data_IF_537153688231
#
_entry.id   IF_537153688231
#
_cell.length_a   1.000
_cell.length_b   1.000
_cell.length_c   1.000
_cell.angle_alpha   90.00
_cell.angle_beta   90.00
_cell.angle_gamma   90.00
#
_symmetry.space_group_name_H-M   'P 1'
#
loop_
_entity.id
_entity.type
_entity.pdbx_description
1 polymer ?
#
# COMPACT_ATOMS: atom_id res chain seq x y z
N UNK A 1 82.41 17.75 5.99
CA UNK A 1 81.51 17.58 6.26
C UNK A 1 79.90 17.74 5.44
N UNK A 2 79.48 17.46 4.90
CA UNK A 2 78.38 17.34 4.45
C UNK A 2 76.84 17.24 4.98
N UNK A 3 76.41 18.31 5.15
CA UNK A 3 74.75 18.36 6.21
C UNK A 3 73.95 18.11 5.20
N UNK A 4 73.11 17.13 5.19
CA UNK A 4 72.01 16.61 4.25
C UNK A 4 70.86 16.93 4.49
N UNK A 5 70.17 17.96 3.97
CA UNK A 5 68.28 18.67 4.37
C UNK A 5 67.88 17.80 4.08
N UNK A 6 66.84 17.53 5.34
CA UNK A 6 65.93 16.37 5.39
C UNK A 6 64.68 16.72 4.75
N UNK A 7 64.41 15.78 3.53
CA UNK A 7 63.34 16.15 2.95
C UNK A 7 62.03 16.28 3.57
N UNK A 8 61.18 17.11 3.70
CA UNK A 8 59.59 17.24 4.22
C UNK A 8 59.15 16.17 3.69
N UNK A 9 58.21 15.41 3.97
CA UNK A 9 57.54 14.51 3.62
C UNK A 9 56.09 15.43 3.35
N UNK A 10 55.69 15.57 2.28
CA UNK A 10 54.28 15.97 2.15
C UNK A 10 53.29 15.32 2.74
N UNK A 11 52.69 15.82 4.00
CA UNK A 11 51.20 15.39 4.34
C UNK A 11 50.03 14.88 3.21
N UNK A 12 49.90 13.79 3.16
CA UNK A 12 48.62 13.45 2.11
C UNK A 12 48.02 14.50 2.10
N UNK A 13 47.45 14.96 1.29
CA UNK A 13 46.26 15.89 0.87
C UNK A 13 44.82 15.50 1.29
N UNK A 14 44.41 15.90 1.86
CA UNK A 14 42.43 15.71 2.84
C UNK A 14 41.66 14.93 1.10
N UNK A 15 41.04 13.94 1.64
CA UNK A 15 40.25 13.43 0.67
C UNK A 15 39.64 14.77 0.08
N UNK A 16 39.43 14.84 -1.49
CA UNK A 16 37.87 15.71 -2.26
C UNK A 16 37.10 15.31 -0.89
N UNK A 17 36.37 16.37 -1.00
CA UNK A 17 34.81 16.25 -0.10
C UNK A 17 34.37 15.32 -1.12
N UNK A 18 33.30 14.88 -0.31
CA UNK A 18 32.54 13.63 -1.31
C UNK A 18 31.78 15.00 -2.28
N UNK A 19 31.18 14.56 -3.53
CA UNK A 19 30.37 14.93 -3.82
C UNK A 19 28.73 14.92 -3.65
N UNK A 20 28.26 16.65 -4.01
CA UNK A 20 27.12 17.04 -3.49
C UNK A 20 25.83 15.85 -3.99
N UNK A 21 25.08 15.77 -3.54
CA UNK A 21 24.07 15.04 -3.98
C UNK A 21 23.15 16.05 -5.00
N UNK A 22 22.74 14.72 -5.87
CA UNK A 22 22.11 15.23 -7.09
C UNK A 22 20.93 15.85 -6.97
N UNK A 23 20.73 16.94 -8.31
CA UNK A 23 19.49 17.86 -8.12
C UNK A 23 18.76 16.73 -8.36
N UNK A 24 18.39 16.42 -9.38
CA UNK A 24 16.84 15.04 -9.78
C UNK A 24 17.02 14.02 -8.24
N UNK A 25 15.56 13.66 -8.03
CA UNK A 25 15.28 12.66 -7.19
C UNK A 25 14.02 12.20 -7.49
N UNK A 26 13.98 10.74 -7.89
CA UNK A 26 13.25 9.86 -8.34
C UNK A 26 12.83 9.25 -7.09
N UNK A 27 11.65 8.47 -7.07
CA UNK A 27 10.89 8.42 -5.41
C UNK A 27 10.56 6.57 -6.30
N UNK A 28 10.54 5.75 -5.35
CA UNK A 28 10.02 4.23 -5.20
C UNK A 28 9.42 3.90 -4.16
N UNK A 29 8.19 4.19 -4.15
CA UNK A 29 7.30 3.30 -3.08
C UNK A 29 7.06 1.71 -3.35
N UNK A 30 7.88 1.17 -2.94
CA UNK A 30 8.10 -0.53 -3.30
C UNK A 30 6.56 -1.24 -2.76
N UNK A 31 5.58 -1.12 -2.93
CA UNK A 31 4.29 -2.02 -2.61
C UNK A 31 4.05 -2.98 -3.28
N UNK A 32 3.53 -4.25 -2.75
CA UNK A 32 3.66 -6.07 -2.90
C UNK A 32 2.60 -5.77 -3.60
N UNK A 33 1.28 -5.23 -3.80
CA UNK A 33 0.68 -5.34 -4.81
C UNK A 33 0.93 -4.28 -6.38
N UNK A 34 0.94 -2.72 -5.36
CA UNK A 34 1.29 -1.66 -6.60
C UNK A 34 2.75 -1.02 -6.15
N UNK A 35 3.91 -1.02 -6.99
CA UNK A 35 4.71 0.01 -7.10
C UNK A 35 4.65 1.35 -7.24
N UNK A 36 4.89 2.78 -6.69
CA UNK A 36 4.27 3.82 -7.13
C UNK A 36 5.77 4.49 -7.22
N UNK A 37 5.92 5.24 -8.52
CA UNK A 37 7.25 5.85 -8.48
C UNK A 37 6.67 7.30 -9.89
N UNK A 38 7.98 7.98 -9.96
CA UNK A 38 8.23 8.70 -10.47
C UNK A 38 8.89 10.25 -9.51
N UNK A 39 9.37 11.11 -10.69
CA UNK A 39 10.42 12.07 -9.99
C UNK A 39 9.64 13.31 -9.00
N UNK A 40 10.13 13.58 -8.46
CA UNK A 40 9.96 14.94 -7.69
C UNK A 40 9.84 15.96 -7.97
N UNK A 41 8.83 16.48 -8.11
CA UNK A 41 8.48 18.16 -8.94
C UNK A 41 9.40 19.20 -8.37
N UNK A 42 10.12 20.10 -9.28
CA UNK A 42 10.59 21.00 -8.69
C UNK A 42 9.71 22.44 -7.35
N UNK A 43 8.24 22.24 -8.03
CA UNK A 43 7.03 22.65 -7.98
C UNK A 43 6.37 22.18 -6.75
N UNK A 44 5.92 22.77 -5.41
CA UNK A 44 5.56 21.99 -4.28
C UNK A 44 3.92 21.95 -4.49
N UNK A 45 3.19 22.08 -5.36
CA UNK A 45 1.90 21.63 -5.58
C UNK A 45 0.95 20.20 -5.66
N UNK A 46 0.46 19.72 -4.66
CA UNK A 46 0.24 18.56 -4.48
C UNK A 46 -0.61 17.66 -5.51
N UNK A 47 -1.59 18.84 -6.38
CA UNK A 47 -1.45 18.38 -7.75
C UNK A 47 -0.64 17.87 -8.40
N UNK A 48 0.22 18.55 -9.43
CA UNK A 48 1.14 18.48 -9.64
C UNK A 48 2.25 17.18 -9.24
N UNK A 49 2.40 17.13 -8.27
CA UNK A 49 3.51 15.81 -7.60
C UNK A 49 2.37 14.71 -7.85
N UNK A 50 0.72 14.33 -7.49
CA UNK A 50 0.20 13.66 -7.89
C UNK A 50 0.19 12.97 -9.31
N UNK A 51 0.06 13.97 -10.25
CA UNK A 51 0.21 13.84 -12.16
C UNK A 51 1.75 13.14 -12.05
N UNK A 52 2.77 13.17 -11.58
CA UNK A 52 3.73 12.72 -11.77
C UNK A 52 3.92 11.19 -11.24
N UNK A 53 3.14 10.55 -10.36
CA UNK A 53 3.16 9.69 -9.28
C UNK A 53 2.44 8.47 -10.56
N UNK A 54 3.00 7.52 -11.29
CA UNK A 54 2.57 6.20 -11.89
C UNK A 54 2.60 5.46 -10.88
N UNK A 55 1.36 4.68 -10.60
CA UNK A 55 0.72 3.48 -10.14
C UNK A 55 1.11 2.18 -11.17
N UNK A 56 2.25 1.57 -11.00
CA UNK A 56 2.51 0.12 -11.72
C UNK A 56 2.03 -0.87 -10.70
N UNK A 57 1.65 -2.08 -11.32
CA UNK A 57 1.64 -3.26 -10.65
C UNK A 57 2.91 -4.17 -10.63
N UNK A 58 2.98 -4.14 -9.28
CA UNK A 58 4.24 -5.17 -8.79
C UNK A 58 4.51 -6.73 -9.21
N UNK A 59 4.22 -7.38 -10.33
CA UNK A 59 3.81 -8.47 -10.43
C UNK A 59 4.49 -9.16 -11.79
N UNK A 60 4.66 -10.32 -11.99
CA UNK A 60 5.13 -10.93 -13.40
C UNK A 60 3.60 -11.76 -13.65
N UNK A 61 2.96 -11.91 -14.40
CA UNK A 61 1.71 -12.27 -15.05
C UNK A 61 1.87 -13.23 -16.00
N UNK A 62 1.84 -14.29 -15.45
CA UNK A 62 1.93 -15.67 -16.87
C UNK A 62 0.43 -16.12 -17.32
N UNK A 63 0.36 -15.39 -18.73
CA UNK A 63 -1.09 -15.83 -19.33
C UNK A 63 -1.16 -17.62 -19.67
N UNK A 64 -2.20 -17.87 -20.34
CA UNK A 64 -2.49 -19.54 -20.68
C UNK A 64 -1.52 -19.80 -21.78
N UNK A 65 -1.34 -18.56 -22.33
CA UNK A 65 -0.65 -18.86 -23.74
C UNK A 65 1.14 -18.72 -22.97
N UNK A 66 1.37 -19.24 -21.86
CA UNK A 66 3.06 -19.01 -21.72
C UNK A 66 3.48 -17.91 -21.71
N UNK A 67 2.75 -17.16 -21.95
CA UNK A 67 3.70 -15.53 -22.04
C UNK A 67 3.37 -14.81 -20.62
N UNK A 68 4.81 -14.06 -20.41
CA UNK A 68 4.62 -13.88 -19.74
C UNK A 68 5.13 -12.31 -19.65
N UNK A 69 4.15 -11.43 -19.12
CA UNK A 69 3.91 -10.06 -19.02
C UNK A 69 4.45 -9.13 -17.57
N UNK A 70 4.80 -8.11 -17.94
CA UNK A 70 5.50 -7.76 -16.75
C UNK A 70 4.27 -6.51 -16.02
N UNK A 71 4.68 -6.15 -15.24
CA UNK A 71 3.50 -5.30 -14.37
C UNK A 71 3.41 -4.24 -15.10
N UNK A 72 3.99 -3.02 -15.38
CA UNK A 72 3.40 -2.10 -16.68
C UNK A 72 2.82 -2.31 -17.99
N UNK A 73 3.02 -3.68 -18.60
CA UNK A 73 2.69 -4.33 -19.72
C UNK A 73 1.49 -4.95 -19.28
N UNK A 74 0.66 -5.45 -17.98
CA UNK A 74 -0.72 -5.88 -17.51
C UNK A 74 -1.94 -5.11 -17.80
N UNK A 75 -1.90 -3.90 -17.83
CA UNK A 75 -2.86 -3.23 -18.48
C UNK A 75 -3.26 -2.99 -19.82
N UNK A 76 -1.99 -2.76 -20.61
CA UNK A 76 -2.39 -2.87 -21.76
C UNK A 76 -2.04 -4.23 -22.78
N UNK A 77 -1.37 -5.26 -22.73
CA UNK A 77 -1.41 -5.99 -23.00
C UNK A 77 -2.47 -7.38 -23.03
N UNK A 78 -2.97 -7.04 -21.81
CA UNK A 78 -3.64 -8.79 -21.29
C UNK A 78 -5.44 -7.99 -21.06
N UNK A 79 -6.24 -8.63 -22.41
CA UNK A 79 -7.37 -8.47 -22.52
C UNK A 79 -8.02 -9.78 -21.66
N UNK A 80 -7.75 -10.93 -21.47
CA UNK A 80 -8.35 -11.79 -21.25
C UNK A 80 -7.70 -12.19 -19.77
N UNK A 81 -8.38 -12.44 -19.00
CA UNK A 81 -7.84 -12.39 -17.24
C UNK A 81 -7.89 -13.31 -16.85
N UNK A 82 -8.67 -14.45 -17.68
CA UNK A 82 -9.06 -16.00 -16.93
C UNK A 82 -7.70 -16.39 -17.34
N UNK A 83 -7.47 -17.57 -15.93
CA UNK A 83 -6.40 -18.44 -15.53
C UNK A 83 -4.97 -17.81 -15.54
N UNK A 84 -4.85 -16.52 -15.55
CA UNK A 84 -3.51 -15.58 -14.99
C UNK A 84 -2.96 -15.95 -13.51
N UNK A 85 -2.32 -16.40 -13.93
CA UNK A 85 -1.13 -16.90 -12.62
C UNK A 85 0.03 -16.19 -12.36
N UNK A 86 -0.30 -15.04 -11.01
CA UNK A 86 0.83 -13.93 -10.82
C UNK A 86 2.09 -14.77 -10.12
N UNK A 87 3.01 -14.04 -10.59
CA UNK A 87 4.48 -14.40 -9.42
C UNK A 87 4.48 -13.02 -9.26
N UNK A 88 4.52 -13.00 -7.75
CA UNK A 88 4.86 -11.40 -6.65
C UNK A 88 6.04 -11.71 -6.08
N UNK A 89 7.55 -10.82 -6.42
CA UNK A 89 8.26 -10.98 -5.51
C UNK A 89 8.47 -10.42 -3.94
N UNK A 90 7.32 -9.94 -3.68
CA UNK A 90 7.37 -9.24 -1.94
C UNK A 90 6.59 -10.46 -1.39
N UNK A 91 6.99 -11.15 -0.55
CA UNK A 91 6.43 -11.86 0.21
C UNK A 91 6.35 -11.09 2.01
N UNK A 92 4.85 -11.47 2.18
CA UNK A 92 4.54 -10.53 3.49
C UNK A 92 5.07 -9.32 3.84
N UNK A 93 5.30 -8.41 2.61
CA UNK A 93 5.92 -7.37 2.70
C UNK A 93 7.05 -7.07 2.49
N UNK A 94 8.15 -8.37 2.70
CA UNK A 94 9.68 -8.38 2.02
C UNK A 94 9.74 -8.54 0.49
N UNK A 95 10.93 -7.93 0.27
CA UNK A 95 11.44 -8.54 -1.30
C UNK A 95 11.88 -9.84 -0.94
N UNK A 96 12.08 -10.96 -1.46
CA UNK A 96 12.52 -12.54 -1.20
C UNK A 96 13.22 -12.61 -2.27
N UNK A 97 12.45 -12.50 -3.59
CA UNK A 97 12.32 -12.58 -5.14
C UNK A 97 13.39 -11.55 -5.51
N UNK A 98 14.39 -11.09 -5.41
CA UNK A 98 15.41 -9.87 -5.71
C UNK A 98 14.92 -10.39 -7.16
N UNK A 99 15.59 -11.32 -8.16
CA UNK A 99 15.47 -11.65 -9.59
C UNK A 99 14.56 -11.22 -10.35
N UNK A 100 13.16 -11.56 -9.68
CA UNK A 100 11.71 -11.02 -10.45
C UNK A 100 11.29 -9.41 -10.00
N UNK A 101 12.16 -9.01 -8.74
CA UNK A 101 11.64 -7.48 -8.58
C UNK A 101 13.06 -6.57 -9.56
N UNK A 102 14.28 -7.30 -10.15
CA UNK A 102 14.83 -6.54 -10.55
C UNK A 102 14.57 -6.54 -12.38
N UNK A 103 13.81 -7.92 -12.50
CA UNK A 103 13.05 -8.06 -13.62
C UNK A 103 12.00 -6.96 -14.31
N UNK A 104 11.38 -6.55 -13.04
CA UNK A 104 9.89 -5.67 -13.12
C UNK A 104 10.54 -4.12 -13.20
N UNK A 105 11.82 -4.13 -12.67
CA UNK A 105 12.15 -2.60 -12.31
C UNK A 105 13.00 -2.35 -13.28
N UNK A 106 13.82 -3.10 -14.14
CA UNK A 106 14.79 -2.89 -15.17
C UNK A 106 13.67 -2.62 -16.36
N UNK A 107 12.63 -3.41 -16.44
CA UNK A 107 11.61 -3.06 -17.85
C UNK A 107 10.81 -2.24 -17.41
N UNK A 108 10.57 -1.86 -15.95
CA UNK A 108 9.64 -0.44 -16.05
C UNK A 108 10.34 0.87 -15.79
N UNK A 109 11.69 0.75 -15.48
CA UNK A 109 12.78 1.98 -15.42
C UNK A 109 13.30 2.40 -16.36
N UNK A 110 13.69 1.58 -16.94
CA UNK A 110 14.86 1.93 -17.78
C UNK A 110 14.66 1.33 -19.17
N UNK A 111 13.82 0.65 -19.96
CA UNK A 111 13.40 -0.34 -20.98
C UNK A 111 12.55 0.73 -21.70
N UNK A 112 13.03 1.56 -22.92
CA UNK A 112 12.35 2.25 -23.51
C UNK A 112 10.94 1.93 -24.33
N UNK A 113 10.76 0.28 -24.64
CA UNK A 113 9.69 -0.17 -25.24
C UNK A 113 8.69 -0.03 -23.88
N UNK A 114 8.85 -0.03 -22.68
CA UNK A 114 7.58 -0.62 -21.94
C UNK A 114 7.37 0.55 -21.03
N UNK A 115 8.66 1.90 -20.76
CA UNK A 115 8.62 2.67 -19.97
C UNK A 115 7.52 4.20 -20.81
N UNK A 116 6.93 3.81 -21.47
CA UNK A 116 6.32 5.07 -22.51
C UNK A 116 5.99 5.72 -22.12
N UNK A 117 6.32 6.46 -20.85
CA UNK A 117 6.11 7.57 -19.72
C UNK A 117 6.95 8.04 -19.76
N UNK A 118 7.66 9.01 -20.07
CA UNK A 118 9.18 10.01 -19.49
C UNK A 118 9.08 10.67 -18.40
N UNK A 119 8.13 10.46 -17.50
CA UNK A 119 8.17 10.56 -16.25
C UNK A 119 8.29 9.38 -14.84
N UNK A 120 8.48 8.42 -15.53
CA UNK A 120 9.06 7.05 -15.14
C UNK A 120 10.18 6.38 -15.64
N UNK A 121 10.75 6.98 -16.80
CA UNK A 121 11.71 6.57 -17.00
C UNK A 121 13.20 7.33 -16.19
N UNK A 122 14.12 6.51 -15.98
CA UNK A 122 15.51 7.07 -15.36
C UNK A 122 16.52 6.42 -16.25
N UNK A 123 16.63 8.02 -17.11
CA UNK A 123 17.79 7.46 -18.49
C UNK A 123 18.81 7.98 -17.44
N UNK A 124 19.57 8.57 -16.79
CA UNK A 124 20.47 8.74 -15.87
C UNK A 124 20.17 8.64 -14.31
N UNK A 125 20.79 7.65 -14.05
CA UNK A 125 20.50 7.26 -12.55
C UNK A 125 22.18 7.83 -11.94
N UNK A 126 22.86 8.08 -12.63
CA UNK A 126 24.41 9.11 -12.09
C UNK A 126 24.20 10.08 -11.10
N UNK A 127 23.22 10.86 -11.97
CA UNK A 127 22.81 12.62 -11.55
C UNK A 127 21.48 12.55 -11.08
N UNK A 128 20.92 11.28 -10.51
CA UNK A 128 19.77 11.05 -9.81
C UNK A 128 19.68 10.35 -8.31
N UNK A 129 19.09 11.21 -7.23
CA UNK A 129 19.28 10.69 -6.02
C UNK A 129 17.86 9.90 -5.73
N UNK A 130 18.15 8.24 -5.54
CA UNK A 130 17.12 8.03 -4.99
C UNK A 130 16.59 7.75 -3.98
N UNK A 131 15.23 7.54 -3.64
CA UNK A 131 14.09 7.23 -2.46
C UNK A 131 14.13 6.24 -2.45
N UNK A 132 13.72 5.90 -1.24
CA UNK A 132 13.50 3.84 -1.84
C UNK A 132 12.85 3.93 -0.67
N UNK A 133 11.45 3.25 -0.58
CA UNK A 133 10.87 2.64 0.64
C UNK A 133 10.66 1.35 0.95
N UNK A 134 10.90 0.85 2.16
CA UNK A 134 10.84 -0.80 2.90
C UNK A 134 9.64 -0.62 3.27
N UNK A 135 9.39 -2.17 3.96
CA UNK A 135 8.11 -2.52 5.14
C UNK A 135 9.49 -2.36 6.33
N UNK A 136 8.66 -1.84 7.76
CA UNK A 136 9.39 -2.11 8.90
C UNK A 136 10.17 -3.41 9.13
N UNK A 137 11.33 -3.10 9.65
CA UNK A 137 12.04 -4.33 10.25
C UNK A 137 12.42 -5.67 9.24
N UNK A 138 12.69 -4.64 7.82
CA UNK A 138 13.34 -5.82 6.98
C UNK A 138 14.52 -6.35 7.67
N UNK A 139 14.98 -7.91 6.81
CA UNK A 139 16.06 -8.18 7.54
C UNK A 139 17.13 -7.82 6.97
N UNK A 140 18.45 -7.51 7.73
CA UNK A 140 19.68 -7.01 6.74
C UNK A 140 20.37 -7.65 5.57
N UNK A 141 19.91 -8.82 5.30
CA UNK A 141 20.86 -9.67 4.19
C UNK A 141 19.54 -9.10 3.15
N UNK A 142 18.17 -8.97 3.19
CA UNK A 142 17.37 -8.58 2.41
C UNK A 142 17.52 -6.94 2.21
N UNK A 143 17.74 -6.23 3.06
CA UNK A 143 18.43 -4.32 2.76
C UNK A 143 19.78 -4.79 2.13
N UNK A 144 20.45 -5.74 2.74
CA UNK A 144 21.51 -5.59 1.50
C UNK A 144 21.99 -5.80 0.35
N UNK A 145 21.03 -6.31 -0.09
CA UNK A 145 20.25 -7.33 -1.94
C UNK A 145 19.95 -5.46 -2.78
N UNK A 146 19.36 -4.85 -2.10
CA UNK A 146 18.69 -3.63 -2.18
C UNK A 146 19.94 -3.03 -2.94
N UNK A 147 20.66 -2.56 -1.49
CA UNK A 147 21.86 -1.40 -1.65
C UNK A 147 22.85 -1.97 -2.77
N UNK A 148 23.21 -3.43 -2.89
CA UNK A 148 23.52 -4.04 -4.15
C UNK A 148 23.24 -3.38 -5.39
N UNK A 149 21.98 -3.51 -5.74
CA UNK A 149 21.07 -3.80 -6.85
C UNK A 149 21.66 -2.17 -7.11
N UNK A 150 20.61 -1.31 -6.52
CA UNK A 150 20.37 0.24 -6.42
C UNK A 150 21.68 1.12 -7.03
N UNK A 151 22.84 0.22 -5.65
CA UNK A 151 24.47 1.40 -5.58
C UNK A 151 25.23 0.70 -6.63
N UNK A 152 25.10 -0.43 -7.15
CA UNK A 152 26.62 -1.30 -7.83
C UNK A 152 25.34 -1.34 -9.36
N UNK A 153 24.58 -1.88 -9.50
CA UNK A 153 24.00 -2.26 -10.68
C UNK A 153 23.22 -1.00 -11.70
N UNK A 154 22.58 -0.39 -10.51
CA UNK A 154 22.20 0.91 -10.98
C UNK A 154 23.30 2.00 -11.14
N UNK A 155 23.82 1.83 -9.71
CA UNK A 155 24.61 3.33 -9.93
C UNK A 155 24.11 4.57 -9.92
N UNK A 156 23.00 4.39 -8.70
CA UNK A 156 22.51 5.79 -8.72
C UNK A 156 23.63 6.86 -7.86
N UNK A 157 23.53 8.27 -8.10
CA UNK A 157 24.44 9.03 -7.58
C UNK A 157 23.72 9.51 -6.08
N UNK A 158 23.04 9.20 -5.64
CA UNK A 158 22.31 9.68 -4.01
C UNK A 158 21.34 8.69 -3.91
N UNK A 159 21.57 8.12 -2.68
CA UNK A 159 20.66 7.03 -2.10
C UNK A 159 19.78 7.28 -0.68
N UNK A 160 18.44 6.88 -0.73
CA UNK A 160 18.02 6.80 0.33
C UNK A 160 17.07 5.83 1.02
N UNK A 161 17.33 4.68 1.91
CA UNK A 161 16.19 4.15 2.19
C UNK A 161 15.97 4.38 3.27
N UNK A 162 14.57 4.43 3.15
CA UNK A 162 13.28 4.88 4.46
C UNK A 162 12.01 3.81 4.78
N UNK A 163 11.36 3.57 5.94
CA UNK A 163 10.32 3.09 6.33
C UNK A 163 9.28 4.04 5.27
N UNK A 164 8.22 2.98 4.65
CA UNK A 164 7.47 4.41 4.03
C UNK A 164 6.49 5.32 4.70
N UNK A 165 5.65 4.10 6.34
CA UNK A 165 4.68 5.36 6.80
C UNK A 165 5.52 6.26 7.22
N UNK A 166 6.88 6.53 7.21
CA UNK A 166 7.14 8.05 7.95
C UNK A 166 7.37 9.23 7.02
N UNK A 167 7.29 8.52 5.85
CA UNK A 167 7.17 9.75 4.51
C UNK A 167 5.79 10.16 4.72
N UNK A 168 4.60 9.72 5.49
CA UNK A 168 3.62 10.35 5.64
C UNK A 168 3.40 11.37 6.44
N UNK A 169 4.47 11.70 7.45
CA UNK A 169 4.68 12.94 8.43
C UNK A 169 5.01 14.22 7.25
N UNK A 170 5.31 14.27 6.18
CA UNK A 170 6.04 15.05 5.50
C UNK A 170 4.53 16.02 4.86
N UNK A 171 3.58 14.98 5.04
CA UNK A 171 2.07 15.48 4.10
C UNK A 171 1.41 16.76 4.92
N UNK A 172 0.11 17.63 4.05
CA UNK A 172 -0.46 18.13 5.24
C UNK A 172 -1.36 17.41 5.97
N UNK A 173 -1.01 17.17 7.29
CA UNK A 173 -1.62 16.47 8.30
C UNK A 173 -2.89 17.44 9.03
N UNK A 174 -2.47 18.84 9.67
CA UNK A 174 -3.17 19.74 9.65
C UNK A 174 -4.67 19.85 8.76
N UNK A 175 -4.37 20.13 7.71
CA UNK A 175 -5.50 20.05 6.66
C UNK A 175 -6.37 19.23 6.86
N UNK A 176 -5.71 18.24 6.71
CA UNK A 176 -6.65 16.79 7.37
C UNK A 176 -7.71 16.66 8.18
N UNK A 177 -7.05 17.00 9.32
CA UNK A 177 -7.90 17.13 10.65
C UNK A 177 -8.72 18.48 11.15
N UNK A 178 -8.72 19.69 10.04
CA UNK A 178 -9.08 20.76 9.80
C UNK A 178 -8.60 21.64 11.00
N UNK A 179 -7.57 21.50 11.23
CA UNK A 179 -7.15 22.49 12.21
C UNK A 179 -6.60 23.51 11.63
N UNK A 180 -6.08 24.68 12.16
CA UNK A 180 -6.05 25.67 11.63
C UNK A 180 -4.31 25.39 11.36
N UNK A 181 -4.07 26.04 9.32
CA UNK A 181 -2.80 26.19 9.49
C UNK A 181 -1.77 27.38 10.12
N UNK A 182 -0.91 26.95 11.07
CA UNK A 182 -0.10 28.12 11.46
C UNK A 182 0.93 28.13 11.33
N UNK A 183 1.32 27.69 10.70
CA UNK A 183 2.71 27.47 9.17
C UNK A 183 2.53 28.62 8.22
N UNK A 184 3.28 29.45 8.41
CA UNK A 184 3.77 30.46 7.58
C UNK A 184 4.22 29.55 6.28
N UNK A 185 3.27 30.29 5.02
CA UNK A 185 3.44 28.96 3.66
C UNK A 185 4.77 28.95 3.12
N UNK A 186 5.67 30.21 3.43
CA UNK A 186 6.95 30.58 3.28
C UNK A 186 7.79 29.64 4.25
N UNK A 187 7.20 29.16 5.20
CA UNK A 187 7.99 28.32 5.79
C UNK A 187 8.69 27.08 5.48
N UNK A 188 10.15 26.67 5.65
CA UNK A 188 10.47 25.54 5.22
C UNK A 188 9.37 23.60 6.09
N UNK A 189 8.82 23.19 4.54
CA UNK A 189 8.06 22.35 5.20
C UNK A 189 8.99 21.37 6.15
N UNK A 190 8.31 21.04 7.29
CA UNK A 190 8.73 20.56 8.74
C UNK A 190 7.64 19.34 8.85
N UNK A 191 7.85 17.77 9.42
CA UNK A 191 7.53 17.04 9.69
C UNK A 191 6.28 16.96 10.87
N UNK A 192 5.59 16.63 10.87
CA UNK A 192 4.81 16.62 12.04
C UNK A 192 5.35 15.98 12.90
N UNK A 193 4.67 16.62 14.21
CA UNK A 193 5.06 16.37 15.41
C UNK A 193 5.01 14.80 15.78
N UNK A 194 3.71 15.11 16.06
CA UNK A 194 3.39 13.31 16.17
C UNK A 194 2.01 12.89 15.24
N UNK A 195 2.38 11.73 14.90
CA UNK A 195 1.62 11.31 13.85
C UNK A 195 1.48 9.57 14.11
N UNK A 196 0.41 9.29 14.05
CA UNK A 196 0.52 7.75 14.46
C UNK A 196 -0.24 6.98 12.85
N UNK A 197 0.76 6.67 12.09
CA UNK A 197 -0.03 5.86 10.47
C UNK A 197 -0.19 4.97 10.76
N UNK A 198 -1.27 4.43 10.30
CA UNK A 198 -1.75 2.58 9.96
C UNK A 198 -1.58 2.31 8.83
N UNK A 199 -1.07 2.04 8.69
CA UNK A 199 -1.10 1.18 6.62
C UNK A 199 -1.63 0.18 6.32
N UNK A 200 -2.67 0.04 5.69
CA UNK A 200 -3.46 -1.17 5.69
C UNK A 200 -3.62 -1.17 4.33
N UNK A 201 -2.11 -1.79 4.24
CA UNK A 201 -1.93 -2.58 2.75
C UNK A 201 -2.19 -4.07 1.98
N UNK A 202 -1.81 -4.15 0.89
CA UNK A 202 -1.81 -5.94 0.43
C UNK A 202 -1.42 -7.19 1.45
N UNK A 203 -0.12 -6.90 1.44
CA UNK A 203 0.30 -7.75 2.28
C UNK A 203 0.17 -7.99 3.43
N UNK A 204 -0.09 -6.75 4.30
CA UNK A 204 0.10 -6.62 5.90
C UNK A 204 -0.59 -5.45 6.36
N UNK A 205 -0.76 -5.26 7.53
CA UNK A 205 -0.97 -3.99 8.38
C UNK A 205 -0.19 -3.67 9.28
N UNK A 206 0.53 -2.19 9.34
CA UNK A 206 1.36 -1.46 10.23
C UNK A 206 0.75 -1.12 10.64
N UNK A 207 1.07 -0.75 12.08
CA UNK A 207 0.81 0.49 13.26
C UNK A 207 2.17 1.02 13.04
N UNK A 208 2.69 2.38 12.68
CA UNK A 208 3.89 2.88 12.92
C UNK A 208 3.77 4.13 13.63
N UNK A 209 4.24 4.21 15.11
CA UNK A 209 4.32 5.92 15.60
C UNK A 209 5.26 6.58 14.96
N UNK A 210 4.73 7.61 14.42
CA UNK A 210 6.24 8.79 13.79
C UNK A 210 6.13 10.10 14.91
N UNK A 211 7.53 10.27 15.34
CA UNK A 211 8.13 11.43 15.98
C UNK A 211 9.07 12.10 15.29
N UNK A 212 8.89 13.70 15.45
CA UNK A 212 9.42 14.25 14.38
C UNK A 212 10.25 14.06 12.99
N UNK A 213 9.51 13.15 12.04
CA UNK A 213 9.39 12.42 11.27
C UNK A 213 10.55 11.15 11.47
N UNK A 214 10.92 10.88 12.63
CA UNK A 214 11.55 9.46 12.64
C UNK A 214 10.40 8.84 12.97
N UNK A 215 10.43 7.46 12.61
CA UNK A 215 9.75 5.89 13.29
C UNK A 215 10.18 5.73 14.94
N UNK A 216 8.97 5.42 15.72
CA UNK A 216 9.88 5.19 17.09
C UNK A 216 9.26 3.61 17.14
N UNK A 217 10.83 3.37 16.58
CA UNK A 217 11.13 2.07 15.96
C UNK A 217 10.82 0.55 17.30
N UNK A 218 10.63 1.02 18.59
CA UNK A 218 9.69 0.13 19.75
C UNK A 218 8.14 -0.28 19.75
N UNK A 219 7.64 1.41 19.26
CA UNK A 219 5.97 1.32 19.14
C UNK A 219 5.65 0.55 17.92
N UNK A 220 6.66 0.14 16.81
CA UNK A 220 5.95 -0.42 15.37
C UNK A 220 5.35 -1.59 15.77
N UNK A 221 4.27 -2.06 15.20
CA UNK A 221 3.63 -3.23 15.32
C UNK A 221 2.89 -3.20 14.39
N UNK A 222 2.72 -5.49 13.49
CA UNK A 222 2.07 -5.78 12.55
C UNK A 222 0.90 -6.57 13.13
N UNK A 223 0.38 -6.91 12.12
CA UNK A 223 -0.92 -7.46 12.01
C UNK A 223 -0.60 -8.16 10.30
N UNK A 224 -0.21 -9.53 10.50
CA UNK A 224 -0.57 -10.61 9.24
C UNK A 224 -1.18 -10.27 8.11
N UNK A 225 -2.57 -9.91 8.51
CA UNK A 225 -3.55 -10.22 7.21
C UNK A 225 -3.83 -8.51 7.08
N UNK A 226 -3.72 -8.95 5.40
CA UNK A 226 -3.63 -7.41 4.48
C UNK A 226 -4.39 -7.66 3.13
N UNK A 227 -4.88 -7.49 2.45
CA UNK A 227 -5.67 -7.32 0.93
C UNK A 227 -5.50 -8.68 0.72
N UNK A 228 -4.26 -9.40 0.26
CA UNK A 228 -3.94 -10.42 -0.12
C UNK A 228 -4.81 -11.38 0.94
N UNK A 229 -4.65 -11.38 2.48
CA UNK A 229 -5.24 -12.73 2.59
C UNK A 229 -7.11 -12.50 2.96
N UNK A 230 -7.10 -11.19 2.73
CA UNK A 230 -9.06 -10.87 2.13
C UNK A 230 -9.04 -11.44 0.71
N UNK A 231 -8.68 -11.46 0.05
CA UNK A 231 -9.07 -12.22 -1.30
C UNK A 231 -8.54 -13.78 -1.48
N UNK A 232 -7.52 -14.15 -0.83
CA UNK A 232 -7.44 -15.64 -0.61
C UNK A 232 -8.80 -16.13 0.09
N UNK A 233 -8.96 -15.33 1.26
CA UNK A 233 -10.29 -15.86 2.08
C UNK A 233 -11.76 -15.99 1.16
N UNK A 234 -12.03 -14.88 0.82
CA UNK A 234 -13.33 -14.44 -0.22
C UNK A 234 -12.94 -15.37 -1.40
N UNK A 235 -11.97 -15.79 -1.75
CA UNK A 235 -11.56 -17.13 -2.74
C UNK A 235 -11.91 -18.36 -2.21
N UNK A 236 -11.72 -18.96 -1.13
CA UNK A 236 -12.13 -20.23 -0.49
C UNK A 236 -13.94 -19.88 -0.46
N UNK A 237 -14.09 -19.21 0.55
CA UNK A 237 -15.44 -19.35 0.82
C UNK A 237 -16.34 -19.16 -0.19
N UNK A 238 -15.96 -18.32 -1.70
CA UNK A 238 -16.56 -18.83 -2.66
C UNK A 238 -16.89 -19.45 -3.54
N UNK A 239 -15.53 -20.15 -3.46
CA UNK A 239 -15.45 -21.79 -4.09
C UNK A 239 -15.95 -22.79 -3.37
N UNK A 240 -16.48 -22.95 -2.32
CA UNK A 240 -17.07 -23.95 -1.12
C UNK A 240 -18.51 -23.80 -1.74
N UNK A 241 -18.99 -22.63 -1.96
CA UNK A 241 -20.70 -22.55 -1.94
C UNK A 241 -21.22 -21.95 -3.52
N UNK A 242 -20.65 -22.04 -3.92
CA UNK A 242 -20.65 -21.74 -5.51
C UNK A 242 -20.04 -22.01 -6.91
N UNK A 243 -19.32 -21.43 -7.45
CA UNK A 243 -18.58 -21.44 -8.23
C UNK A 243 -16.97 -21.48 -7.91
N UNK A 244 -16.40 -22.65 -8.38
CA UNK A 244 -14.42 -22.98 -8.18
C UNK A 244 -13.85 -21.53 -8.98
N UNK A 245 -13.66 -20.69 -8.29
CA UNK A 245 -12.54 -19.73 -8.20
C UNK A 245 -11.06 -19.12 -7.88
N UNK A 246 -10.83 -20.71 -7.47
CA UNK A 246 -9.57 -20.46 -6.89
C UNK A 246 -8.11 -19.94 -7.78
N UNK A 247 -8.41 -20.52 -9.41
CA UNK A 247 -7.18 -19.35 -9.91
C UNK A 247 -7.85 -18.18 -10.80
N UNK A 248 -9.11 -17.77 -10.20
CA UNK A 248 -9.20 -16.28 -10.49
C UNK A 248 -9.25 -15.38 -9.88
N UNK A 249 -7.60 -15.44 -9.25
CA UNK A 249 -7.23 -14.64 -8.14
C UNK A 249 -7.73 -12.60 -8.83
N UNK A 250 -7.69 -12.36 -9.57
CA UNK A 250 -7.94 -10.95 -10.37
C UNK A 250 -9.12 -10.47 -9.93
N UNK A 251 -10.14 -11.72 -10.60
CA UNK A 251 -11.64 -11.35 -10.63
C UNK A 251 -11.84 -11.27 -9.16
N UNK A 252 -11.64 -12.16 -8.70
CA UNK A 252 -12.32 -12.11 -6.94
C UNK A 252 -11.82 -10.87 -6.49
N UNK A 253 -10.71 -9.98 -6.55
CA UNK A 253 -10.36 -8.93 -6.00
C UNK A 253 -10.64 -8.00 -6.26
N UNK A 254 -11.34 -7.87 -7.77
CA UNK A 254 -12.84 -7.02 -8.31
C UNK A 254 -14.04 -6.94 -7.40
N UNK A 255 -14.33 -8.22 -7.32
CA UNK A 255 -15.18 -8.20 -6.34
C UNK A 255 -15.41 -8.12 -4.67
N UNK A 256 -13.80 -8.00 -4.50
CA UNK A 256 -13.81 -7.77 -2.95
C UNK A 256 -13.83 -6.31 -2.95
N UNK A 257 -13.28 -5.71 -4.26
CA UNK A 257 -13.59 -4.09 -3.86
C UNK A 257 -14.63 -3.28 -4.62
N UNK A 258 -15.59 -4.41 -5.16
CA UNK A 258 -16.88 -3.37 -5.54
C UNK A 258 -17.86 -4.06 -4.61
N UNK A 259 -17.96 -4.88 -3.88
CA UNK A 259 -19.01 -5.96 -2.88
C UNK A 259 -18.90 -5.82 -1.51
N UNK A 260 -16.99 -5.76 -1.34
CA UNK A 260 -17.02 -5.80 0.50
C UNK A 260 -17.46 -4.32 1.04
N UNK A 261 -17.78 -5.10 2.36
CA UNK A 261 -17.78 -3.31 3.34
C UNK A 261 -17.33 -3.71 4.76
N UNK A 262 -16.83 -2.98 5.37
CA UNK A 262 -16.83 -3.50 6.96
C UNK A 262 -17.99 -3.08 7.65
N UNK A 263 -19.29 -3.96 8.61
CA UNK A 263 -19.66 -3.10 9.43
C UNK A 263 -20.27 -2.67 10.50
N UNK A 264 -20.64 -1.80 10.74
CA UNK A 264 -20.56 -1.58 12.34
C UNK A 264 -20.98 -1.96 13.31
N UNK A 265 -22.28 -3.08 12.68
CA UNK A 265 -23.13 -3.72 14.20
C UNK A 265 -23.10 -5.27 13.34
N UNK A 266 -21.98 -6.28 13.80
CA UNK A 266 -21.16 -7.33 13.10
C UNK A 266 -22.62 -8.77 13.56
N UNK A 267 -23.70 -8.40 14.55
CA UNK A 267 -24.19 -9.38 15.02
C UNK A 267 -25.57 -9.13 13.77
N UNK A 268 -25.96 -8.12 14.07
CA UNK A 268 -27.22 -7.10 13.39
C UNK A 268 -26.84 -7.72 12.14
N UNK A 269 -26.07 -7.72 11.03
CA UNK A 269 -26.20 -7.90 10.08
C UNK A 269 -25.80 -9.49 9.56
N UNK A 270 -25.44 -10.43 10.76
CA UNK A 270 -25.26 -11.80 10.69
C UNK A 270 -27.25 -11.64 10.36
N UNK A 271 -27.69 -11.75 11.73
CA UNK A 271 -29.12 -11.90 11.67
C UNK A 271 -30.08 -11.44 10.49
N UNK A 272 -29.76 -10.34 9.68
CA UNK A 272 -30.30 -10.25 8.75
C UNK A 272 -30.08 -10.73 7.25
N UNK A 273 -29.32 -11.73 7.38
CA UNK A 273 -28.43 -12.86 6.52
C UNK A 273 -29.10 -13.84 6.84
N UNK A 274 -29.55 -14.09 7.58
CA UNK A 274 -29.55 -15.11 8.36
C UNK A 274 -31.19 -16.14 7.85
N UNK A 275 -30.65 -17.38 6.93
CA UNK A 275 -31.94 -17.37 6.21
C UNK A 275 -33.11 -18.16 6.72
N UNK A 276 -33.09 -17.86 7.98
CA UNK A 276 -34.51 -17.98 8.58
C UNK A 276 -35.15 -16.92 8.71
N UNK A 277 -34.78 -15.59 8.42
CA UNK A 277 -35.53 -14.39 8.31
C UNK A 277 -35.98 -14.58 7.00
N UNK A 278 -35.80 -15.52 5.97
CA UNK A 278 -36.46 -14.74 4.52
C UNK A 278 -37.36 -14.89 4.45
N UNK A 279 -38.26 -15.24 5.06
CA UNK A 279 -39.75 -15.28 5.34
C UNK A 279 -40.52 -13.88 6.23
N UNK A 280 -39.64 -13.03 6.37
CA UNK A 280 -40.38 -11.81 6.79
C UNK A 280 -40.28 -10.93 5.32
N UNK A 281 -41.44 -10.48 5.31
CA UNK A 281 -41.33 -9.54 4.53
C UNK A 281 -40.82 -8.07 4.28
N UNK A 282 -39.95 -7.77 3.83
CA UNK A 282 -39.33 -6.43 3.86
C UNK A 282 -40.11 -5.26 4.35
N UNK A 283 -40.23 -5.11 5.28
CA UNK A 283 -40.89 -3.47 5.70
C UNK A 283 -40.67 -2.44 4.91
N UNK A 284 -41.49 -1.68 3.95
CA UNK A 284 -42.04 -1.19 2.93
C UNK A 284 -41.14 -0.13 2.83
N UNK A 285 -40.55 0.54 4.21
CA UNK A 285 -40.02 2.08 4.63
C UNK A 285 -38.55 2.12 4.65
N UNK A 286 -37.43 1.22 4.42
CA UNK A 286 -36.00 1.68 4.41
C UNK A 286 -35.52 0.91 3.03
N UNK A 287 -35.23 2.11 2.06
CA UNK A 287 -34.15 2.50 0.75
C UNK A 287 -33.22 1.71 1.17
N UNK A 288 -32.86 0.93 1.73
CA UNK A 288 -31.57 0.10 2.42
C UNK A 288 -31.13 -0.82 1.42
N UNK A 289 -30.41 -0.70 0.50
CA UNK A 289 -30.00 -1.87 -0.53
C UNK A 289 -29.26 -3.15 0.46
N UNK A 290 -30.34 -4.32 0.34
CA UNK A 290 -30.45 -5.48 0.84
C UNK A 290 -28.68 -5.79 0.96
N UNK A 291 -28.19 -6.67 2.15
CA UNK A 291 -27.39 -7.36 2.18
C UNK A 291 -26.49 -8.15 1.14
N UNK A 292 -27.48 -8.95 0.62
CA UNK A 292 -27.46 -10.04 -0.37
C UNK A 292 -27.06 -9.00 -1.84
N UNK A 293 -25.94 -9.49 -2.57
CA UNK A 293 -25.64 -8.83 -4.04
C UNK A 293 -25.49 -9.82 -4.91
N UNK A 294 -25.94 -9.47 -5.86
CA UNK A 294 -25.53 -10.27 -7.33
C UNK A 294 -24.43 -9.40 -7.95
N UNK A 295 -23.22 -10.03 -8.39
CA UNK A 295 -22.11 -9.74 -9.17
C UNK A 295 -22.01 -10.51 -10.29
N UNK A 296 -22.62 -9.52 -11.25
CA UNK A 296 -22.39 -10.24 -12.76
C UNK A 296 -20.67 -10.46 -13.08
N UNK A 297 -20.06 -11.57 -13.73
CA UNK A 297 -19.00 -11.67 -13.76
C UNK A 297 -18.51 -11.04 -15.48
N UNK A 298 -17.56 -10.55 -15.43
CA UNK A 298 -16.87 -10.25 -16.73
C UNK A 298 -17.16 -11.09 -17.79
N UNK A 299 -17.51 -10.50 -19.38
CA UNK A 299 -17.54 -11.37 -20.23
C UNK A 299 -16.51 -10.94 -21.24
N UNK A 300 -15.38 -12.08 -21.14
CA UNK A 300 -14.40 -11.94 -22.21
C UNK A 300 -14.55 -11.39 -23.43
N UNK A 301 -16.20 -12.01 -24.18
CA UNK A 301 -16.03 -11.73 -25.45
C UNK A 301 -17.13 -10.82 -25.42
N UNK A 302 -17.98 -9.90 -24.61
CA UNK A 302 -18.21 -8.59 -24.85
C UNK A 302 -17.33 -7.28 -24.45
N UNK A 303 -15.96 -7.45 -23.68
CA UNK A 303 -15.21 -6.68 -22.97
C UNK A 303 -16.00 -5.59 -22.32
N UNK A 304 -16.82 -6.41 -21.68
CA UNK A 304 -18.11 -5.73 -20.32
C UNK A 304 -17.14 -6.31 -19.07
N UNK A 305 -16.62 -4.90 -17.91
CA UNK A 305 -16.38 -5.38 -16.50
C UNK A 305 -17.60 -5.77 -16.08
N UNK A 306 -17.30 -6.82 -14.93
CA UNK A 306 -18.02 -7.23 -13.97
C UNK A 306 -18.46 -5.63 -12.62
N UNK A 307 -20.03 -6.26 -12.84
CA UNK A 307 -20.83 -4.87 -11.77
C UNK A 307 -21.56 -5.69 -11.20
N UNK A 308 -21.68 -5.01 -9.97
CA UNK A 308 -22.83 -5.07 -9.03
C UNK A 308 -24.26 -4.39 -8.99
N UNK A 309 -24.93 -5.73 -8.84
CA UNK A 309 -26.68 -5.42 -9.06
C UNK A 309 -27.39 -5.80 -7.40
N UNK A 310 -28.55 -4.78 -7.10
CA UNK A 310 -28.93 -5.40 -6.11
C UNK A 310 -29.62 -7.19 -6.15
N UNK A 311 -29.69 -8.02 -5.65
CA UNK A 311 -30.15 -9.32 -5.39
C UNK A 311 -31.46 -9.23 -5.56
N UNK A 312 -31.73 -9.90 -6.88
CA UNK A 312 -33.47 -9.79 -7.36
C UNK A 312 -33.84 -11.60 -7.31
N UNK A 313 -34.08 -12.24 -6.13
CA UNK A 313 -34.74 -13.22 -5.99
C UNK A 313 -35.86 -13.91 -6.79
N UNK A 314 -36.84 -12.78 -7.01
CA UNK A 314 -37.85 -13.07 -8.27
C UNK A 314 -37.70 -13.62 -9.46
N UNK A 315 -36.60 -13.06 -10.07
CA UNK A 315 -35.74 -12.87 -11.31
C UNK A 315 -35.32 -14.59 -11.91
N UNK A 316 -34.57 -15.05 -10.46
CA UNK A 316 -34.38 -16.60 -10.40
C UNK A 316 -35.39 -17.56 -10.57
N UNK A 317 -36.38 -17.57 -10.38
CA UNK A 317 -37.58 -18.30 -10.41
C UNK A 317 -38.34 -17.77 -11.42
N UNK A 318 -38.54 -16.59 -11.88
CA UNK A 318 -38.71 -16.72 -13.21
C UNK A 318 -37.43 -16.77 -14.72
N UNK A 319 -36.64 -16.66 -14.35
CA UNK A 319 -35.50 -17.32 -14.98
C UNK A 319 -35.74 -19.13 -15.45
N UNK A 320 -35.94 -19.67 -14.10
CA UNK A 320 -35.70 -21.18 -14.20
C UNK A 320 -37.60 -21.76 -14.74
N UNK A 321 -38.32 -20.56 -14.75
CA UNK A 321 -39.88 -20.80 -15.46
C UNK A 321 -39.68 -20.79 -16.75
N UNK A 322 -38.75 -19.58 -17.29
CA UNK A 322 -38.60 -19.82 -18.74
C UNK A 322 -37.20 -20.81 -19.63
N UNK A 323 -36.51 -21.18 -18.06
CA UNK A 323 -35.91 -22.32 -18.78
C UNK A 323 -36.67 -23.24 -18.79
N UNK A 324 -37.51 -24.18 -18.41
CA UNK A 324 -38.49 -24.78 -18.70
C UNK A 324 -39.52 -24.49 -19.36
N UNK A 325 -39.85 -23.27 -20.28
CA UNK A 325 -40.78 -22.86 -21.18
C UNK A 325 -40.42 -23.54 -22.68
N UNK A 326 -38.86 -23.64 -23.21
CA UNK A 326 -38.00 -23.84 -23.96
C UNK A 326 -38.68 -22.81 -24.96
N UNK A 327 -38.53 -21.48 -24.71
CA UNK A 327 -38.70 -20.18 -25.84
C UNK A 327 -37.14 -19.82 -25.64
N UNK A 328 -36.56 -19.93 -27.20
CA UNK A 328 -35.29 -19.27 -27.62
C UNK A 328 -35.67 -17.79 -27.83
N UNK A 329 -35.11 -17.30 -26.66
CA UNK A 329 -34.63 -16.08 -26.65
C UNK A 329 -33.00 -15.66 -26.22
N UNK A 330 -32.04 -14.97 -26.75
CA UNK A 330 -30.86 -14.63 -27.37
C UNK A 330 -29.82 -13.72 -25.87
N UNK A 331 -30.65 -14.24 -24.44
CA UNK A 331 -29.96 -13.65 -23.64
C UNK A 331 -28.21 -14.78 -23.17
N UNK A 332 -27.54 -13.80 -23.75
CA UNK A 332 -25.96 -14.63 -23.17
C UNK A 332 -26.19 -15.07 -21.72
N UNK A 333 -26.07 -16.11 -21.50
CA UNK A 333 -26.17 -16.67 -19.87
C UNK A 333 -25.00 -16.03 -19.43
N UNK A 334 -25.42 -14.59 -18.44
CA UNK A 334 -24.62 -13.76 -17.69
C UNK A 334 -24.18 -14.71 -16.45
N UNK A 335 -22.73 -15.00 -16.38
CA UNK A 335 -22.54 -15.70 -15.12
C UNK A 335 -22.53 -14.80 -13.88
N UNK A 336 -23.11 -15.34 -12.71
CA UNK A 336 -23.80 -14.38 -11.63
C UNK A 336 -22.93 -14.65 -9.83
N UNK A 337 -22.31 -14.64 -9.40
CA UNK A 337 -22.05 -14.50 -7.72
C UNK A 337 -22.44 -14.01 -7.01
N UNK A 338 -23.26 -14.73 -6.32
CA UNK A 338 -24.26 -14.48 -5.16
C UNK A 338 -23.57 -13.59 -4.32
N UNK A 339 -23.37 -12.84 -3.82
CA UNK A 339 -22.75 -12.34 -2.55
C UNK A 339 -23.63 -12.20 -1.00
N UNK A 340 -23.52 -12.91 -0.06
CA UNK A 340 -24.36 -12.51 1.22
C UNK A 340 -23.78 -12.12 2.64
N UNK A 341 -23.71 -12.82 3.31
CA UNK A 341 -22.58 -12.87 4.35
C UNK A 341 -20.90 -12.26 4.70
N UNK A 342 -20.67 -12.92 3.56
CA UNK A 342 -18.95 -12.74 2.54
C UNK A 342 -18.71 -11.48 2.90
N UNK A 343 -19.58 -10.62 2.27
CA UNK A 343 -19.40 -9.37 1.91
C UNK A 343 -18.99 -8.57 3.18
N UNK A 344 -18.74 -8.69 4.70
CA UNK A 344 -18.43 -8.20 5.66
C UNK A 344 -17.59 -9.14 6.38
N UNK A 345 -17.97 -10.27 6.76
CA UNK A 345 -16.83 -11.17 7.12
C UNK A 345 -15.45 -11.44 6.96
N UNK A 346 -15.84 -11.27 5.29
CA UNK A 346 -14.21 -11.35 5.30
C UNK A 346 -13.35 -10.09 5.34
N UNK A 347 -14.00 -8.61 5.24
CA UNK A 347 -13.36 -7.15 6.21
C UNK A 347 -12.88 -7.74 7.46
N UNK A 348 -14.00 -8.04 8.24
CA UNK A 348 -14.23 -8.12 9.82
C UNK A 348 -13.27 -9.15 10.30
N UNK A 349 -12.35 -9.55 9.78
CA UNK A 349 -10.68 -10.42 10.26
C UNK A 349 -9.46 -9.31 10.50
N UNK A 350 -9.98 -8.39 9.68
CA UNK A 350 -9.18 -7.06 9.88
C UNK A 350 -9.58 -6.80 11.53
N UNK A 351 -10.68 -6.89 11.97
CA UNK A 351 -10.76 -6.11 13.05
C UNK A 351 -11.29 -7.57 14.50
N UNK A 352 -11.33 -8.50 13.90
CA UNK A 352 -11.46 -9.90 15.23
C UNK A 352 -10.85 -10.98 14.11
N UNK A 353 -8.84 -11.10 14.22
CA UNK A 353 -8.50 -12.13 13.78
C UNK A 353 -8.58 -13.38 14.10
N UNK A 354 -8.83 -13.93 15.61
CA UNK A 354 -9.47 -14.43 16.60
C UNK A 354 -10.10 -15.58 15.72
N UNK A 355 -11.29 -14.71 15.26
CA UNK A 355 -12.01 -15.92 14.42
C UNK A 355 -11.70 -17.44 13.46
N UNK A 356 -10.57 -16.60 12.95
CA UNK A 356 -10.01 -17.93 11.83
C UNK A 356 -9.09 -18.57 12.25
N UNK A 357 -8.90 -18.67 13.75
CA UNK A 357 -8.16 -18.88 14.16
C UNK A 357 -6.75 -18.50 14.63
N UNK A 358 -6.75 -17.00 13.90
CA UNK A 358 -5.54 -16.41 14.56
C UNK A 358 -4.82 -15.95 15.47
N UNK A 359 -4.27 -16.54 16.32
CA UNK A 359 -3.81 -15.53 17.84
C UNK A 359 -2.84 -14.15 17.14
N UNK A 360 -3.58 -13.23 16.43
CA UNK A 360 -3.13 -12.14 16.66
C UNK A 360 -4.38 -10.87 16.90
N UNK A 361 -4.09 -9.97 17.68
CA UNK A 361 -4.67 -8.96 18.02
C UNK A 361 -5.53 -8.39 16.59
N UNK A 362 -6.72 -7.60 16.80
CA UNK A 362 -7.36 -6.80 15.74
C UNK A 362 -6.43 -5.34 15.78
N UNK A 363 -7.05 -4.51 14.71
CA UNK A 363 -6.05 -3.31 14.10
C UNK A 363 -6.56 -2.33 15.62
N UNK A 364 -7.38 -2.26 16.26
CA UNK A 364 -7.66 -1.34 17.48
C UNK A 364 -7.13 -1.56 18.39
N UNK A 365 -6.53 -2.57 18.87
CA UNK A 365 -5.81 -3.51 20.12
C UNK A 365 -4.51 -3.32 19.68
N UNK A 366 -4.12 -3.81 18.40
CA UNK A 366 -2.56 -3.31 18.03
C UNK A 366 -2.12 -2.07 18.25
N UNK A 367 -3.18 -0.89 17.87
CA UNK A 367 -3.05 0.58 18.00
C UNK A 367 -2.79 0.74 19.65
N UNK A 368 -3.21 0.40 20.67
CA UNK A 368 -3.28 0.30 22.12
C UNK A 368 -2.25 0.02 22.29
N UNK A 369 -1.90 -1.31 21.99
CA UNK A 369 -0.44 -2.84 21.98
C UNK A 369 0.68 -1.20 21.97
N UNK A 370 0.53 -0.42 20.77
CA UNK A 370 1.74 0.20 20.18
C UNK A 370 1.97 1.45 20.93
N UNK A 371 1.05 1.53 21.68
CA UNK A 371 1.00 3.14 22.47
C UNK A 371 1.52 2.69 23.84
N UNK A 372 0.89 1.35 24.09
CA UNK A 372 1.40 0.65 25.59
C UNK A 372 3.10 1.21 25.70
N UNK A 373 3.88 0.69 24.69
CA UNK A 373 5.04 0.82 25.35
C UNK A 373 6.03 2.34 25.17
N UNK A 374 5.03 3.07 24.41
CA UNK A 374 5.32 4.40 24.12
C UNK A 374 4.95 5.68 25.46
N UNK A 375 5.92 6.52 25.90
CA UNK A 375 5.59 7.52 27.29
C UNK A 375 4.05 7.52 27.06
N UNK A 376 3.47 7.94 28.23
CA UNK A 376 2.04 8.24 28.68
C UNK A 376 1.62 9.68 28.43
N UNK A 377 2.60 10.38 28.20
CA UNK A 377 2.69 12.03 27.86
C UNK A 377 2.61 11.96 26.16
N UNK A 378 2.76 11.09 25.58
CA UNK A 378 2.33 11.54 23.81
C UNK A 378 1.24 10.79 23.40
N UNK A 379 0.55 10.01 24.81
CA UNK A 379 -0.50 9.09 24.04
C UNK A 379 -1.91 10.38 23.37
N UNK A 380 -2.13 11.32 23.40
CA UNK A 380 -3.65 11.82 23.91
C UNK A 380 -2.85 12.68 22.36
N UNK A 381 -1.77 12.95 22.08
CA UNK A 381 -1.03 13.29 20.76
C UNK A 381 -1.43 12.64 19.71
N UNK A 382 -0.57 10.87 20.09
CA UNK A 382 -1.09 9.98 18.49
C UNK A 382 -2.47 9.93 18.87
N UNK A 383 -3.27 9.80 19.45
CA UNK A 383 -4.30 9.46 19.69
C UNK A 383 -5.30 10.65 18.60
N UNK A 384 -4.66 11.69 18.66
CA UNK A 384 -5.56 12.95 18.25
C UNK A 384 -4.92 13.23 17.14
N UNK A 385 -3.98 12.49 16.34
CA UNK A 385 -3.37 11.95 15.02
C UNK A 385 -3.34 10.96 14.43
N UNK A 386 -4.31 10.11 14.50
CA UNK A 386 -4.16 8.87 13.43
C UNK A 386 -5.00 9.60 11.85
N UNK A 387 -3.60 8.66 10.94
CA UNK A 387 -3.74 8.68 9.84
C UNK A 387 -3.60 7.21 9.21
N UNK A 388 -4.39 7.19 8.45
CA UNK A 388 -5.02 5.41 7.56
C UNK A 388 -4.55 5.76 6.12
N UNK A 389 -3.63 4.82 5.79
CA UNK A 389 -2.85 4.88 4.61
C UNK A 389 -3.43 3.82 3.90
N UNK A 390 -3.05 3.24 2.33
CA UNK A 390 -3.02 1.47 2.07
C UNK A 390 -4.68 1.60 1.56
N UNK A 391 -4.41 0.50 0.94
CA UNK A 391 -5.61 0.14 0.20
C UNK A 391 -6.79 -0.24 0.45
N UNK A 392 -7.19 -1.07 1.53
CA UNK A 392 -7.98 -1.33 2.98
C UNK A 392 -8.50 -0.58 3.41
N UNK A 393 -8.36 0.91 3.75
CA UNK A 393 -8.43 2.02 4.01
C UNK A 393 -9.77 2.62 2.86
N UNK A 394 -9.37 2.01 1.84
CA UNK A 394 -10.81 2.38 0.69
C UNK A 394 -12.17 1.33 1.04
N UNK A 395 -11.97 0.12 1.76
CA UNK A 395 -13.22 -0.23 2.17
C UNK A 395 -14.66 0.55 2.70
N UNK A 396 -15.48 0.38 2.04
CA UNK A 396 -16.69 1.41 2.87
C UNK A 396 -16.75 0.65 4.30
N UNK A 397 -17.12 1.86 4.87
CA UNK A 397 -17.25 1.68 6.77
C UNK A 397 -16.31 1.71 7.56
N UNK A 398 -15.13 0.91 6.93
CA UNK A 398 -13.95 0.91 7.75
C UNK A 398 -13.41 2.20 8.58
N UNK A 399 -13.19 3.12 7.97
CA UNK A 399 -12.74 4.03 9.22
C UNK A 399 -13.64 4.74 10.18
N UNK A 400 -15.37 4.47 9.85
CA UNK A 400 -15.93 4.55 10.85
C UNK A 400 -16.36 3.56 12.20
N UNK A 401 -15.98 2.34 11.54
CA UNK A 401 -15.80 1.26 12.54
C UNK A 401 -14.39 1.14 12.97
N UNK A 402 -13.21 1.39 12.58
CA UNK A 402 -12.05 1.64 13.67
C UNK A 402 -11.90 3.09 14.35
N UNK A 403 -12.70 3.89 14.06
CA UNK A 403 -12.57 5.30 14.89
C UNK A 403 -13.77 4.93 16.36
N UNK A 404 -14.62 3.79 15.95
CA UNK A 404 -15.80 3.60 16.69
C UNK A 404 -15.18 2.77 17.81
N UNK A 405 -14.35 1.69 17.24
CA UNK A 405 -13.57 0.79 18.41
C UNK A 405 -12.65 1.31 19.01
N UNK A 406 -11.65 2.32 18.26
CA UNK A 406 -10.83 3.05 19.63
C UNK A 406 -11.05 4.21 20.21
N UNK A 407 -12.35 4.65 19.99
CA UNK A 407 -12.73 5.24 21.18
C UNK A 407 -13.66 4.63 22.41
N UNK A 408 -13.77 3.32 22.08
CA UNK A 408 -14.16 2.15 23.34
C UNK A 408 -12.70 2.24 24.41
N UNK A 409 -11.60 1.77 23.73
CA UNK A 409 -10.64 1.59 24.25
C UNK A 409 -9.48 2.77 24.90
N UNK A 410 -9.99 4.14 24.53
CA UNK A 410 -9.10 4.99 24.86
C UNK A 410 -9.42 5.90 25.70
N UNK A 411 -8.75 6.33 26.76
CA UNK A 411 -9.25 7.36 28.25
C UNK A 411 -10.06 8.40 27.54
N UNK A 412 -11.08 8.42 27.86
CA UNK A 412 -12.28 9.41 28.00
C UNK A 412 -11.68 11.02 27.97
N UNK A 413 -10.64 11.11 28.63
CA UNK A 413 -9.55 12.34 28.42
C UNK A 413 -8.94 12.70 27.17
N UNK A 414 -8.76 11.84 26.19
CA UNK A 414 -8.00 11.65 25.08
C UNK A 414 -9.02 11.99 23.94
N UNK A 415 -9.09 13.07 23.02
CA UNK A 415 -9.55 13.30 21.95
C UNK A 415 -9.18 12.18 20.75
N UNK A 416 -9.85 11.24 20.32
CA UNK A 416 -9.64 10.35 18.83
C UNK A 416 -10.20 10.71 17.85
N UNK A 417 -8.65 11.01 16.73
CA UNK A 417 -9.34 11.39 15.30
C UNK A 417 -8.23 10.80 14.43
N UNK A 418 -9.46 9.79 13.73
CA UNK A 418 -8.86 9.05 12.62
C UNK A 418 -9.19 9.44 11.39
N UNK A 419 -8.00 9.82 10.26
CA UNK A 419 -8.33 10.26 9.31
C UNK A 419 -7.78 9.83 7.79
N UNK A 420 -8.42 9.82 6.87
CA UNK A 420 -7.69 8.71 5.35
C UNK A 420 -7.54 10.27 4.84
N UNK A 421 -6.23 10.00 3.86
CA UNK A 421 -6.19 11.56 2.70
C UNK A 421 -7.24 11.15 1.60
N UNK A 422 -7.41 12.48 0.80
CA UNK A 422 -8.24 11.81 -0.19
C UNK A 422 -7.78 10.74 -1.37
N UNK A 423 -5.94 10.21 -1.29
CA UNK A 423 -5.37 9.52 -2.11
C UNK A 423 -4.67 8.60 -1.17
N UNK A 424 -5.24 7.71 -0.26
CA UNK A 424 -4.43 7.20 0.06
C UNK A 424 -3.55 6.07 -0.18
N UNK A 425 -3.50 5.44 -1.29
CA UNK A 425 -2.68 4.90 -2.32
C UNK A 425 -1.38 5.40 -2.75
N UNK A 426 -0.98 6.74 -3.14
CA UNK A 426 -0.60 7.71 -2.79
C UNK A 426 0.13 8.17 -2.21
N UNK A 427 -0.40 8.63 -0.78
CA UNK A 427 -0.12 9.60 0.32
C UNK A 427 1.36 9.54 0.38
N UNK A 428 2.26 8.35 0.70
CA UNK A 428 2.99 7.43 0.81
C UNK A 428 4.27 8.36 -0.07
N UNK A 429 4.08 8.10 -1.45
CA UNK A 429 4.80 8.59 -2.21
C UNK A 429 5.05 9.92 -2.43
N UNK A 430 3.84 10.70 -2.30
CA UNK A 430 3.41 12.27 -2.07
C UNK A 430 4.51 12.71 -0.81
N UNK A 431 4.70 12.35 0.24
CA UNK A 431 5.19 12.25 1.78
C UNK A 431 6.74 12.57 1.07
N UNK A 432 7.18 11.78 0.41
CA UNK A 432 8.48 11.29 -0.01
C UNK A 432 8.94 12.23 -1.08
N UNK A 433 7.89 13.12 -1.77
CA UNK A 433 7.93 13.88 -3.54
C UNK A 433 8.31 15.44 -1.90
N UNK A 434 7.40 15.61 -1.34
CA UNK A 434 7.72 17.09 -0.24
C UNK A 434 8.87 16.35 0.81
N UNK A 435 9.41 15.74 0.84
CA UNK A 435 10.53 15.40 1.91
C UNK A 435 11.58 15.30 0.91
N UNK A 436 11.71 15.03 -0.25
CA UNK A 436 12.89 15.06 -1.53
C UNK A 436 12.69 16.64 -1.79
N UNK A 437 12.24 17.73 -1.66
CA UNK A 437 11.57 19.01 -1.95
C UNK A 437 12.56 19.86 -0.78
N UNK A 438 12.76 19.54 0.20
CA UNK A 438 13.44 19.55 1.77
C UNK A 438 14.97 18.97 1.53
N UNK A 439 15.81 19.52 0.78
CA UNK A 439 17.45 19.18 0.80
C UNK A 439 17.86 19.49 1.67
N UNK A 440 17.59 20.37 2.92
CA UNK A 440 18.14 20.06 3.82
C UNK A 440 17.87 18.88 4.92
N UNK A 441 16.88 18.60 5.14
CA UNK A 441 16.74 17.25 5.73
C UNK A 441 16.51 15.68 4.93
N UNK A 442 17.01 16.29 3.41
CA UNK A 442 17.65 15.09 2.50
C UNK A 442 18.83 14.90 2.68
N UNK A 443 19.79 15.70 3.11
CA UNK A 443 21.42 15.59 3.57
C UNK A 443 21.59 15.48 4.64
N UNK A 444 20.86 15.40 5.36
CA UNK A 444 21.27 14.69 6.63
C UNK A 444 20.71 12.57 7.04
N UNK A 445 20.32 12.34 5.67
CA UNK A 445 20.19 10.91 5.71
C UNK A 445 20.48 10.07 4.32
N UNK A 446 20.89 10.92 2.95
CA UNK A 446 20.84 10.45 2.31
C UNK A 446 22.43 9.93 2.20
N UNK A 447 22.85 9.26 1.25
CA UNK A 447 24.31 8.70 1.09
C UNK A 447 24.34 8.64 -0.33
N UNK A 448 25.84 8.80 -0.67
CA UNK A 448 26.18 9.54 -1.98
C UNK A 448 26.94 7.99 -2.47
N UNK A 449 26.89 7.95 -3.70
CA UNK A 449 27.92 6.29 -4.55
C UNK A 449 29.20 6.48 -3.97
N UNK A 450 29.80 7.58 -3.90
CA UNK A 450 31.32 7.42 -3.61
C UNK A 450 31.16 7.23 -2.04
N UNK A 451 30.27 7.62 -1.04
CA UNK A 451 30.71 6.81 0.54
C UNK A 451 29.76 5.32 0.28
N UNK A 452 29.00 5.01 -0.33
CA UNK A 452 28.76 3.17 -0.37
C UNK A 452 30.11 2.29 -1.15
N UNK A 453 30.71 3.15 -1.55
CA UNK A 453 31.71 2.39 -2.94
C UNK A 453 32.83 2.72 -1.88
N UNK A 454 33.40 3.18 -0.64
CA UNK A 454 34.26 3.70 0.25
C UNK A 454 33.75 2.83 1.74
N UNK A 455 32.67 2.64 2.14
CA UNK A 455 32.41 1.83 3.40
C UNK A 455 31.26 0.92 3.65
N UNK A 456 30.59 0.33 2.26
CA UNK A 456 29.82 -0.68 2.02
C UNK A 456 28.27 -0.99 2.24
N UNK A 457 28.00 -1.43 2.18
CA UNK A 457 26.40 -1.72 2.49
C UNK A 457 26.08 -1.45 4.47
N UNK A 458 27.15 -2.36 5.07
CA UNK A 458 26.73 -2.42 6.09
C UNK A 458 26.83 -1.23 6.45
N UNK A 459 27.59 -0.74 6.61
CA UNK A 459 28.06 0.91 6.90
C UNK A 459 26.19 2.00 6.19
N UNK A 460 25.98 1.92 5.17
CA UNK A 460 24.80 2.14 4.65
C UNK A 460 22.97 1.89 5.26
N UNK A 461 23.75 0.51 5.64
CA UNK A 461 22.20 -0.01 6.73
C UNK A 461 22.33 0.80 8.40
N UNK A 462 23.22 1.22 9.19
CA UNK A 462 23.65 1.77 9.98
C UNK A 462 23.45 3.37 9.53
N UNK A 463 23.42 3.93 8.49
CA UNK A 463 23.11 5.09 8.40
C UNK A 463 21.58 5.27 8.62
N UNK A 464 21.14 4.68 8.00
CA UNK A 464 19.56 4.91 7.65
C UNK A 464 18.80 4.18 8.65
N UNK A 465 18.96 3.16 10.10
CA UNK A 465 18.73 3.29 11.01
C UNK A 465 18.45 4.10 12.18
N UNK A 466 19.07 5.35 11.43
CA UNK A 466 19.62 6.39 12.32
C UNK A 466 20.54 6.27 14.02
N UNK A 467 21.37 5.67 13.53
CA UNK A 467 22.36 4.82 14.50
C UNK A 467 23.38 5.72 14.49
#
# INVERSE_FOLDING_TARGET
MGTSKTSRTARPAAPPPPPPLPSKTFIIDNGAYTMKAGYAPDQPSAETHLTSCLVIPNALARTRDKRVYIGAQLSTHISDWNEVTFRRPVEKGYVVSWEAEKEIWDHTFFDEGTARRAEVRCADPENTTLIFTEAPNAMAALQKNADEIIMEEWGFGGYVRCIGPTLNAWNEVHSLFGDPVTSDPNSPLCPVECLLVIDSGYSHTTVTPVYKGRALQRGIRRLEIGGKYLTNFLKELVSIRQYNMLDETHIINEVKEAACFVSNNFSADMERTWKGNRKRKPDDNSLEQGIVVDYVLPDPNAHKKGFVRPHESLTAEKRKKELFSGSTAGSMTEDVLVLGNERFTVPEILFNPGDIGMKQLGIPEIIMQSLSVIPTGLHPAFLANIMVVGGNSLIPGFMERLETELRKLASAECVVRVKRPADPIRSTWLGGARFANNRAALKEVAITRQQYQEYGSVWAGRRFCGT
#
